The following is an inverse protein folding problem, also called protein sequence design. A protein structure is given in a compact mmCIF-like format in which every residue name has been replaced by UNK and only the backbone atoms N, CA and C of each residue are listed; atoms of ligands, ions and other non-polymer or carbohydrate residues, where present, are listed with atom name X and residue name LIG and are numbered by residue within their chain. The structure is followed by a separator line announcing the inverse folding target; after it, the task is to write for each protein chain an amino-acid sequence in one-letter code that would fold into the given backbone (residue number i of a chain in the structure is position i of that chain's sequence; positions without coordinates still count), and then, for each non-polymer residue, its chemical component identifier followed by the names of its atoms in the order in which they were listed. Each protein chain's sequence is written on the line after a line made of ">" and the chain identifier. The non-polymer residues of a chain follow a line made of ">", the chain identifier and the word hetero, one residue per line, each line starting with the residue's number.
data_IF_096367512822
#
_entry.id   IF_096367512822
#
_cell.length_a   1.000
_cell.length_b   1.000
_cell.length_c   1.000
_cell.angle_alpha   90.00
_cell.angle_beta   90.00
_cell.angle_gamma   90.00
#
_symmetry.space_group_name_H-M   'P 1'
#
loop_
_entity.id
_entity.type
_entity.pdbx_description
1 polymer ?
#
# COMPACT_ATOMS: atom_id res chain seq x y z
N UNK A 1 -10.48 3.27 22.09
CA UNK A 1 -11.12 2.47 20.94
C UNK A 1 -10.87 0.97 22.22
N UNK A 2 -12.64 0.46 22.38
CA UNK A 2 -12.97 -0.43 23.51
C UNK A 2 -12.44 -2.55 22.35
N UNK A 3 -12.47 -3.24 23.68
CA UNK A 3 -12.23 -4.49 23.58
C UNK A 3 -12.42 -5.23 22.30
N UNK A 4 -13.75 -4.97 21.90
CA UNK A 4 -15.10 -5.13 20.50
C UNK A 4 -14.18 -4.96 19.67
N UNK A 5 -14.14 -3.60 18.99
CA UNK A 5 -13.48 -3.47 18.13
C UNK A 5 -12.19 -4.00 17.81
N UNK A 6 -11.53 -4.37 18.66
CA UNK A 6 -10.29 -4.42 18.67
C UNK A 6 -11.06 -6.39 17.77
N UNK A 7 -11.55 -6.76 18.87
CA UNK A 7 -11.94 -8.14 18.40
C UNK A 7 -12.88 -8.43 16.77
N UNK A 8 -13.52 -7.14 16.83
CA UNK A 8 -14.17 -7.28 15.15
C UNK A 8 -12.85 -6.93 14.08
N UNK A 9 -12.00 -6.57 14.26
CA UNK A 9 -11.03 -6.33 13.74
C UNK A 9 -9.87 -7.52 12.95
N UNK A 10 -9.77 -8.33 14.47
CA UNK A 10 -8.94 -9.46 14.34
C UNK A 10 -10.41 -10.55 13.73
N UNK A 11 -11.43 -10.22 13.85
CA UNK A 11 -12.12 -11.61 12.75
C UNK A 11 -12.23 -10.85 11.49
N UNK A 12 -12.52 -9.89 10.88
CA UNK A 12 -12.12 -8.93 9.68
C UNK A 12 -11.01 -9.57 9.14
N UNK A 13 -10.24 -9.74 10.03
CA UNK A 13 -8.66 -9.75 9.12
C UNK A 13 -8.72 -11.91 9.09
N UNK A 14 -8.94 -11.99 9.48
CA UNK A 14 -8.88 -13.32 9.95
C UNK A 14 -9.93 -13.54 8.13
N UNK A 15 -10.58 -13.11 7.93
CA UNK A 15 -11.35 -13.21 6.05
C UNK A 15 -11.27 -12.58 5.55
N UNK A 16 -10.44 -11.31 5.61
CA UNK A 16 -9.85 -10.95 4.15
C UNK A 16 -8.02 -12.19 3.88
N UNK A 17 -8.07 -12.98 4.77
CA UNK A 17 -7.31 -14.05 4.19
C UNK A 17 -8.63 -15.10 4.16
N UNK A 18 -9.39 -15.10 3.57
CA UNK A 18 -10.37 -16.11 3.34
C UNK A 18 -9.65 -17.15 1.78
N UNK A 19 -9.78 -17.85 1.62
CA UNK A 19 -9.14 -18.78 0.31
C UNK A 19 -10.92 -17.93 -0.85
N UNK A 20 -11.85 -17.92 -0.77
CA UNK A 20 -12.95 -17.37 -1.35
C UNK A 20 -12.80 -16.10 -1.84
N UNK A 21 -12.39 -15.93 -3.30
CA UNK A 21 -12.35 -14.44 -3.75
C UNK A 21 -13.45 -13.38 -3.31
N UNK A 22 -14.53 -13.83 -3.58
CA UNK A 22 -16.20 -13.86 -2.99
C UNK A 22 -16.55 -13.14 -1.88
N UNK A 23 -15.55 -13.88 -0.64
CA UNK A 23 -15.67 -13.59 0.63
C UNK A 23 -14.96 -12.31 1.08
N UNK A 24 -13.49 -12.51 0.53
CA UNK A 24 -12.70 -11.64 0.52
C UNK A 24 -13.33 -10.28 0.44
N UNK A 25 -13.57 -10.02 -1.07
CA UNK A 25 -14.31 -8.49 -1.64
C UNK A 25 -15.08 -8.29 -0.52
N UNK A 26 -15.93 -8.99 0.31
CA UNK A 26 -17.35 -7.90 1.21
C UNK A 26 -16.36 -7.87 2.08
N UNK A 27 -15.40 -8.36 2.53
CA UNK A 27 -14.62 -7.87 4.25
C UNK A 27 -13.80 -6.87 3.57
N UNK A 28 -13.36 -6.46 2.13
CA UNK A 28 -12.95 -5.05 2.04
C UNK A 28 -13.78 -3.55 1.92
N UNK A 29 -15.08 -3.76 2.14
CA UNK A 29 -16.09 -2.59 3.33
C UNK A 29 -15.28 -2.25 4.25
N UNK A 30 -15.75 -3.73 4.96
CA UNK A 30 -15.55 -3.53 6.66
C UNK A 30 -14.45 -3.30 6.79
N UNK A 31 -13.43 -3.47 5.94
CA UNK A 31 -11.64 -3.20 5.88
C UNK A 31 -12.06 -1.31 5.81
N UNK A 32 -12.29 -0.91 5.31
CA UNK A 32 -12.47 0.31 5.28
C UNK A 32 -13.20 0.88 6.45
N UNK A 33 -14.09 0.70 7.14
CA UNK A 33 -14.86 1.00 8.08
C UNK A 33 -13.66 1.21 9.24
N UNK A 34 -13.26 0.12 9.34
CA UNK A 34 -12.43 -0.20 10.42
C UNK A 34 -10.77 1.02 10.01
N UNK A 35 -10.70 1.32 9.04
CA UNK A 35 -9.69 3.16 8.85
C UNK A 35 -10.19 3.52 9.57
N UNK A 36 -11.43 4.17 9.04
CA UNK A 36 -11.99 5.01 9.50
C UNK A 36 -12.41 5.32 10.86
N UNK A 37 -12.23 4.02 11.66
CA UNK A 37 -12.69 4.13 13.03
C UNK A 37 -11.13 4.45 13.94
N UNK A 38 -9.76 3.56 13.13
CA UNK A 38 -8.75 3.71 13.55
C UNK A 38 -8.44 5.23 12.92
N UNK A 39 -8.73 5.94 12.16
CA UNK A 39 -8.45 7.37 12.00
C UNK A 39 -9.59 8.12 13.45
N UNK A 40 -10.42 7.70 13.58
CA UNK A 40 -11.27 8.30 14.66
C UNK A 40 -10.52 8.39 16.13
N UNK A 41 -9.66 7.15 16.51
CA UNK A 41 -9.35 6.95 17.69
C UNK A 41 -7.88 7.21 17.68
N UNK A 42 -7.26 8.10 16.60
CA UNK A 42 -5.61 7.53 16.68
C UNK A 42 -5.02 8.77 17.48
N UNK A 43 -5.69 9.60 17.75
CA UNK A 43 -5.06 10.74 18.99
C UNK A 43 -5.47 10.30 20.21
N UNK A 44 -5.85 9.06 20.63
CA UNK A 44 -6.86 8.70 22.31
C UNK A 44 -5.03 8.11 23.12
N UNK A 45 -5.03 8.39 23.93
CA UNK A 45 -3.92 8.48 24.52
C UNK A 45 -3.59 6.73 25.40
N UNK A 46 -4.51 5.79 24.68
CA UNK A 46 -4.66 4.77 25.35
C UNK A 46 -3.99 3.38 24.92
N UNK A 47 -2.67 4.04 25.40
CA UNK A 47 -1.44 3.06 24.44
C UNK A 47 -1.74 1.32 24.27
N UNK A 48 -2.39 0.51 24.02
CA UNK A 48 -2.42 -1.09 24.11
C UNK A 48 -3.56 -1.51 22.55
N UNK A 49 -3.43 -0.19 21.67
CA UNK A 49 -4.67 -0.21 20.79
C UNK A 49 -3.68 -1.01 19.35
N UNK A 50 -4.34 -1.07 18.52
CA UNK A 50 -3.71 -1.54 17.09
C UNK A 50 -3.20 -0.68 16.52
N UNK A 51 -2.16 -0.59 16.01
CA UNK A 51 -1.51 0.82 15.53
C UNK A 51 -1.43 0.86 13.94
N UNK A 52 -1.28 1.88 13.32
CA UNK A 52 -1.19 1.88 11.42
C UNK A 52 -0.41 1.13 10.83
N UNK A 53 0.59 0.67 11.77
CA UNK A 53 1.38 0.17 11.19
C UNK A 53 0.79 -1.92 11.49
N UNK A 54 0.18 -2.16 12.24
CA UNK A 54 -0.34 -3.64 12.66
C UNK A 54 -1.53 -3.47 10.87
N UNK A 55 -1.88 -2.79 11.16
CA UNK A 55 -3.42 -2.74 9.84
C UNK A 55 -2.71 -2.59 8.90
N UNK A 56 -1.54 -1.81 8.36
CA UNK A 56 -0.91 -1.90 6.82
C UNK A 56 -0.50 -3.60 6.72
N UNK A 57 0.09 -4.17 7.51
CA UNK A 57 0.46 -5.53 7.37
C UNK A 57 -0.28 -6.70 7.21
N UNK A 58 -1.82 -6.14 7.93
CA UNK A 58 -2.95 -6.82 7.51
C UNK A 58 -3.26 -6.60 6.37
N UNK A 59 -3.27 -4.96 5.61
CA UNK A 59 -3.38 -5.23 3.78
C UNK A 59 -2.41 -5.73 3.11
N UNK A 60 -0.98 -5.83 3.02
CA UNK A 60 0.32 -6.26 2.53
C UNK A 60 -0.41 -8.10 2.66
N UNK A 61 -0.71 -8.50 3.33
CA UNK A 61 -1.08 -9.52 3.00
C UNK A 61 -2.46 -10.04 2.28
N UNK A 62 -3.30 -9.72 2.61
CA UNK A 62 -4.41 -9.44 1.97
C UNK A 62 -4.27 -8.97 0.09
N UNK A 63 -3.29 -7.85 -0.01
CA UNK A 63 -2.53 -7.98 -1.47
C UNK A 63 -1.83 -9.16 -1.94
N UNK A 64 -1.08 -9.28 -1.07
CA UNK A 64 -0.17 -10.80 -1.37
C UNK A 64 -1.15 -11.95 -1.87
N UNK A 65 -2.46 -12.08 -1.09
CA UNK A 65 -3.12 -13.59 -1.67
C UNK A 65 -4.21 -12.55 -2.98
N UNK A 66 -4.49 -11.50 -3.15
CA UNK A 66 -4.74 -11.72 -4.16
C UNK A 66 -3.99 -11.19 -5.43
N UNK A 67 -3.11 -11.01 -5.41
CA UNK A 67 -2.03 -11.33 -6.33
C UNK A 67 -1.71 -12.64 -6.98
N UNK A 68 -1.17 -13.59 -5.59
CA UNK A 68 -1.42 -15.04 -5.73
C UNK A 68 -2.75 -15.39 -6.89
N UNK A 69 -3.85 -14.73 -6.20
CA UNK A 69 -5.04 -15.35 -7.14
C UNK A 69 -5.00 -14.90 -8.17
N UNK A 70 -4.04 -13.81 -8.87
CA UNK A 70 -4.31 -13.74 -10.13
C UNK A 70 -3.47 -14.18 -10.86
N UNK A 71 -2.18 -14.60 -10.50
CA UNK A 71 -1.22 -15.07 -11.08
C UNK A 71 -1.04 -16.88 -11.27
N UNK A 72 -1.98 -17.33 -10.73
CA UNK A 72 -2.48 -18.73 -10.67
C UNK A 72 -3.31 -18.71 -12.00
N UNK A 73 -4.03 -17.62 -12.76
CA UNK A 73 -4.93 -17.78 -13.55
C UNK A 73 -3.76 -17.84 -14.84
N UNK A 74 -4.10 -18.63 -16.34
CA UNK A 74 -3.30 -18.69 -17.24
C UNK A 74 -3.03 -17.55 -17.63
N UNK A 75 -1.51 -17.32 -18.60
CA UNK A 75 -1.65 -15.65 -19.18
C UNK A 75 -2.06 -16.09 -20.55
N UNK A 76 -2.48 -16.63 -21.36
CA UNK A 76 -3.32 -16.72 -22.51
C UNK A 76 -4.77 -16.89 -22.09
N UNK A 77 -5.24 -15.72 -21.70
CA UNK A 77 -6.99 -15.37 -21.19
C UNK A 77 -7.47 -14.87 -22.16
N UNK A 78 -8.51 -14.76 -22.04
CA UNK A 78 -9.61 -13.76 -22.96
C UNK A 78 -9.90 -12.30 -22.91
N UNK A 79 -9.61 -11.71 -23.86
CA UNK A 79 -9.99 -9.84 -23.24
C UNK A 79 -10.69 -9.60 -22.16
N UNK A 80 -11.46 -10.54 -21.90
CA UNK A 80 -12.93 -10.74 -20.57
C UNK A 80 -12.16 -10.81 -19.22
N UNK A 81 -11.14 -11.89 -19.28
CA UNK A 81 -10.23 -11.89 -18.11
C UNK A 81 -9.18 -10.95 -18.05
N UNK A 82 -8.40 -10.69 -18.57
CA UNK A 82 -7.50 -9.61 -18.84
C UNK A 82 -7.98 -8.22 -18.34
N UNK A 83 -9.06 -7.88 -19.10
CA UNK A 83 -10.15 -6.05 -18.02
C UNK A 83 -10.12 -6.76 -16.58
N UNK A 84 -10.75 -8.15 -16.69
CA UNK A 84 -11.13 -8.30 -14.92
C UNK A 84 -10.11 -8.31 -13.95
N UNK A 85 -8.73 -9.08 -14.42
CA UNK A 85 -7.38 -8.86 -13.82
C UNK A 85 -7.02 -7.26 -13.52
N UNK A 86 -6.81 -6.23 -14.58
CA UNK A 86 -6.46 -4.97 -14.56
C UNK A 86 -7.41 -4.10 -13.67
N UNK A 87 -8.90 -4.29 -13.25
CA UNK A 87 -9.94 -3.52 -13.01
C UNK A 87 -9.70 -3.88 -11.21
N UNK A 88 -9.13 -5.65 -11.10
CA UNK A 88 -8.89 -6.04 -9.88
C UNK A 88 -7.70 -5.56 -9.28
N UNK A 89 -6.61 -5.13 -9.77
CA UNK A 89 -5.25 -4.71 -9.71
C UNK A 89 -5.80 -2.83 -9.33
N UNK A 90 -6.44 -1.88 -10.15
CA UNK A 90 -7.09 -0.99 -9.64
C UNK A 90 -7.76 -0.73 -8.82
N UNK A 91 -8.67 -1.97 -7.82
CA UNK A 91 -9.23 -1.63 -6.90
C UNK A 91 -8.51 -1.65 -5.78
N UNK A 92 -7.29 -2.70 -5.81
CA UNK A 92 -5.87 -2.83 -4.71
C UNK A 92 -5.40 -1.96 -4.80
N UNK A 93 -5.05 -1.03 -5.71
CA UNK A 93 -4.04 0.18 -5.60
C UNK A 93 -4.93 1.35 -5.30
N UNK A 94 -6.61 1.28 -5.80
CA UNK A 94 -6.97 2.22 -5.08
C UNK A 94 -7.39 2.21 -3.44
N UNK A 95 -7.11 1.06 -3.03
CA UNK A 95 -7.63 0.55 -1.47
C UNK A 95 -6.07 1.51 -0.75
N UNK A 96 -4.86 0.90 -1.16
CA UNK A 96 -3.66 1.19 -0.55
C UNK A 96 -3.64 2.35 -0.47
N UNK A 97 -3.84 3.34 -1.52
CA UNK A 97 -3.78 4.60 -2.15
C UNK A 97 -5.33 5.38 -0.71
N UNK A 98 -6.39 5.06 -0.48
CA UNK A 98 -7.21 5.04 0.54
C UNK A 98 -6.46 4.81 1.69
N UNK A 99 -6.05 3.73 2.18
CA UNK A 99 -5.49 3.49 3.63
C UNK A 99 -4.18 4.21 3.86
N UNK A 100 -3.14 4.85 3.13
CA UNK A 100 -2.26 5.78 3.21
C UNK A 100 -2.60 7.05 3.31
N UNK A 101 -3.59 7.28 2.31
CA UNK A 101 -3.78 8.96 2.35
C UNK A 101 -4.55 9.10 3.84
N UNK A 102 -5.19 8.45 4.51
CA UNK A 102 -5.97 8.08 5.40
C UNK A 102 -5.19 8.06 6.69
N UNK A 103 -4.10 7.18 6.85
CA UNK A 103 -2.71 7.28 7.55
C UNK A 103 -2.33 8.49 7.98
N UNK A 104 -2.52 9.23 6.81
CA UNK A 104 -1.44 10.66 6.56
C UNK A 104 -1.92 11.86 6.84
N UNK A 105 -3.66 11.32 6.95
CA UNK A 105 -4.17 12.68 6.90
C UNK A 105 -4.20 13.93 8.04
N UNK A 106 -3.89 13.21 9.41
CA UNK A 106 -3.33 14.28 10.41
C UNK A 106 -2.38 14.07 11.09
N UNK A 107 -1.38 13.19 10.59
CA UNK A 107 0.55 13.46 10.67
C UNK A 107 0.92 12.24 9.71
N UNK A 108 1.87 11.96 9.38
CA UNK A 108 2.12 10.51 8.37
C UNK A 108 2.68 9.23 9.64
N UNK A 109 1.60 8.47 10.13
CA UNK A 109 1.91 7.71 11.02
C UNK A 109 2.13 6.45 10.72
N UNK A 110 2.89 6.25 9.56
CA UNK A 110 3.01 5.09 9.12
C UNK A 110 4.58 4.93 9.31
N UNK A 111 5.52 4.01 9.30
CA UNK A 111 6.75 3.52 9.19
C UNK A 111 7.30 3.60 7.44
N UNK A 112 8.40 4.41 7.48
CA UNK A 112 8.56 4.79 5.97
C UNK A 112 9.33 3.35 5.10
N UNK A 113 9.96 2.69 6.10
CA UNK A 113 10.94 1.05 5.89
C UNK A 113 9.74 0.28 5.64
N UNK A 114 7.87 0.22 5.61
CA UNK A 114 7.03 -0.40 5.77
C UNK A 114 6.76 -0.19 4.11
N UNK A 115 6.22 1.17 3.66
CA UNK A 115 5.68 1.68 2.57
C UNK A 115 6.93 1.40 1.30
N UNK A 116 8.14 1.33 1.85
CA UNK A 116 8.87 1.03 0.86
C UNK A 116 8.97 -0.26 -0.07
N UNK A 117 9.46 -1.09 1.47
CA UNK A 117 9.16 -2.40 0.97
C UNK A 117 8.18 -3.10 0.11
N UNK A 118 7.05 -2.41 0.64
CA UNK A 118 5.66 -2.97 -0.05
C UNK A 118 5.36 -2.46 -1.19
N UNK A 119 6.54 -1.29 -2.02
CA UNK A 119 6.15 -0.63 -3.72
C UNK A 119 7.17 -1.73 -4.18
N UNK A 120 8.53 -1.96 -3.23
CA UNK A 120 9.49 -2.54 -3.72
C UNK A 120 9.49 -3.98 -4.07
N UNK A 121 8.63 -4.93 -2.90
CA UNK A 121 8.25 -5.83 -3.59
C UNK A 121 7.57 -6.46 -4.58
N UNK A 122 6.20 -5.35 -4.90
CA UNK A 122 5.27 -5.36 -5.69
C UNK A 122 6.10 -5.21 -6.95
N UNK A 123 7.17 -4.01 -7.39
CA UNK A 123 7.84 -4.04 -8.48
C UNK A 123 8.86 -4.95 -8.93
N UNK A 124 9.43 -5.53 -7.90
CA UNK A 124 10.32 -6.49 -7.99
C UNK A 124 9.64 -8.01 -9.12
N UNK A 125 8.57 -8.13 -8.64
CA UNK A 125 7.94 -9.17 -9.54
C UNK A 125 7.51 -8.57 -11.01
N UNK A 126 8.09 -9.02 -12.14
CA UNK A 126 7.85 -8.69 -13.25
C UNK A 126 6.40 -8.70 -13.96
N UNK A 127 5.87 -9.46 -13.38
CA UNK A 127 4.23 -9.82 -14.14
C UNK A 127 3.19 -8.54 -13.27
N UNK A 128 3.58 -8.54 -12.12
CA UNK A 128 3.23 -7.44 -10.96
C UNK A 128 3.63 -6.22 -11.82
N UNK A 129 4.99 -5.70 -12.12
CA UNK A 129 5.32 -4.17 -12.29
C UNK A 129 4.66 -3.85 -13.85
N UNK A 130 4.62 -5.23 -14.79
CA UNK A 130 3.64 -5.03 -15.74
C UNK A 130 2.26 -4.65 -15.87
N UNK A 131 1.81 -5.05 -14.67
CA UNK A 131 0.47 -4.30 -14.52
C UNK A 131 -0.20 -3.13 -13.73
N UNK A 132 0.70 -3.09 -12.83
CA UNK A 132 0.23 -2.43 -11.66
C UNK A 132 1.50 -1.18 -11.16
N UNK A 133 2.95 -1.50 -12.02
CA UNK A 133 3.74 -0.72 -12.31
C UNK A 133 3.52 0.87 -12.17
N UNK A 134 3.00 1.79 -12.62
CA UNK A 134 2.37 3.01 -12.81
C UNK A 134 1.49 3.53 -11.36
N UNK A 135 0.79 2.47 -10.99
CA UNK A 135 -0.09 2.53 -9.62
C UNK A 135 0.78 2.53 -8.80
N UNK A 136 2.09 1.45 -8.74
CA UNK A 136 2.74 1.50 -7.42
C UNK A 136 3.48 2.98 -7.47
N UNK A 137 4.44 3.38 -8.54
CA UNK A 137 4.70 4.38 -8.68
C UNK A 137 3.96 5.99 -8.80
N UNK A 138 2.79 5.81 -8.96
CA UNK A 138 2.00 6.87 -8.48
C UNK A 138 2.04 6.87 -7.02
N UNK A 139 1.65 5.99 -6.08
CA UNK A 139 1.93 5.94 -4.90
C UNK A 139 3.07 6.29 -4.19
N UNK A 140 4.24 5.84 -4.68
CA UNK A 140 5.68 6.28 -4.26
C UNK A 140 5.70 7.61 -4.23
N UNK A 141 5.79 8.36 -5.46
CA UNK A 141 5.63 9.41 -5.92
C UNK A 141 4.67 10.26 -4.44
N UNK A 142 3.22 10.31 -5.39
CA UNK A 142 2.04 11.05 -4.50
C UNK A 142 2.03 10.95 -2.98
N UNK A 143 1.88 9.96 -2.76
CA UNK A 143 1.51 9.86 -1.30
C UNK A 143 2.87 9.39 -0.24
N UNK A 144 4.12 8.95 -0.92
CA UNK A 144 4.84 8.29 0.20
C UNK A 144 6.12 9.33 0.32
N UNK A 145 6.85 9.95 -0.96
CA UNK A 145 7.76 10.87 -1.50
C UNK A 145 7.60 12.27 -0.95
N UNK A 146 6.28 12.67 -1.37
CA UNK A 146 5.82 13.85 -0.95
C UNK A 146 5.71 14.19 0.30
N UNK A 147 5.82 12.93 1.21
CA UNK A 147 5.23 13.54 2.37
C UNK A 147 6.70 14.04 3.11
N UNK A 148 7.24 14.78 4.04
CA UNK A 148 8.43 15.11 4.67
C UNK A 148 8.91 14.30 5.38
N UNK A 149 8.08 13.58 6.39
CA UNK A 149 9.00 12.45 7.24
C UNK A 149 9.19 11.75 6.60
N UNK A 150 8.79 10.47 5.78
CA UNK A 150 9.35 9.62 5.40
C UNK A 150 10.50 9.74 4.11
N UNK A 151 10.59 10.62 3.70
CA UNK A 151 11.47 11.04 3.20
C UNK A 151 12.98 11.35 3.81
N UNK A 152 12.78 12.11 4.50
CA UNK A 152 14.00 12.13 5.76
C UNK A 152 13.99 10.95 6.57
N UNK A 153 13.25 10.13 6.56
CA UNK A 153 13.70 8.58 7.13
C UNK A 153 14.17 8.18 5.99
N UNK A 154 14.45 8.03 4.71
CA UNK A 154 14.98 7.38 3.42
C UNK A 154 16.32 7.48 3.75
N UNK A 155 17.07 6.72 4.33
CA UNK A 155 18.89 6.28 4.00
C UNK A 155 19.42 6.75 2.51
N UNK A 156 20.42 7.39 2.62
CA UNK A 156 21.47 7.46 1.05
C UNK A 156 22.00 5.85 0.61
N UNK A 157 21.51 4.99 1.68
CA UNK A 157 21.90 3.70 1.21
C UNK A 157 20.92 2.52 0.35
N UNK A 158 19.52 3.28 1.33
CA UNK A 158 18.09 2.82 0.56
C UNK A 158 17.94 3.20 -0.99
N UNK A 159 18.25 4.83 -0.66
CA UNK A 159 18.11 5.73 -2.00
C UNK A 159 18.83 4.96 -3.09
N UNK A 160 19.84 4.65 -2.92
CA UNK A 160 21.05 4.11 -4.10
C UNK A 160 20.82 3.02 -4.64
N UNK A 161 19.95 2.08 -3.54
CA UNK A 161 19.69 0.77 -4.33
C UNK A 161 18.31 0.54 -4.57
N UNK A 162 17.62 1.85 -4.18
CA UNK A 162 16.21 1.93 -4.95
C UNK A 162 16.03 2.28 -6.65
N UNK A 163 16.99 3.70 -6.12
CA UNK A 163 16.85 4.14 -7.67
C UNK A 163 17.80 3.42 -8.56
N UNK A 164 18.49 2.71 -8.34
CA UNK A 164 19.42 1.77 -9.11
C UNK A 164 18.79 0.80 -9.95
N UNK A 165 17.54 0.37 -9.52
CA UNK A 165 16.56 -1.13 -10.61
C UNK A 165 16.38 -0.48 -12.03
N UNK A 166 16.08 -1.25 -12.54
CA UNK A 166 16.12 -0.26 -13.73
C UNK A 166 14.48 0.06 -14.41
N UNK A 167 13.72 -0.60 -13.88
CA UNK A 167 12.15 -0.34 -13.80
C UNK A 167 11.97 1.22 -13.19
N UNK A 168 12.57 1.59 -12.28
CA UNK A 168 12.82 2.93 -11.21
C UNK A 168 13.06 3.94 -12.12
N UNK A 169 14.03 3.86 -12.87
CA UNK A 169 14.64 4.85 -13.71
C UNK A 169 13.36 6.05 -13.81
N UNK A 170 12.20 5.76 -14.56
CA UNK A 170 11.37 6.96 -14.96
C UNK A 170 10.98 7.40 -13.66
N UNK A 171 10.50 6.81 -12.61
CA UNK A 171 10.97 7.15 -11.23
C UNK A 171 11.78 8.11 -10.91
N UNK A 172 12.66 7.92 -10.96
CA UNK A 172 14.24 8.57 -10.79
C UNK A 172 14.11 10.32 -11.11
N UNK A 173 13.77 9.94 -12.17
CA UNK A 173 13.82 11.24 -13.08
C UNK A 173 12.28 12.12 -12.54
N UNK A 174 11.49 11.67 -12.35
CA UNK A 174 10.35 12.20 -11.40
C UNK A 174 10.49 12.48 -10.29
N UNK A 175 11.56 11.58 -9.32
CA UNK A 175 12.27 12.11 -8.26
C UNK A 175 12.80 13.57 -8.29
N UNK A 176 13.81 13.55 -9.01
CA UNK A 176 14.71 14.37 -9.35
C UNK A 176 14.03 15.78 -9.45
N UNK A 177 13.03 15.54 -10.44
CA UNK A 177 11.83 17.07 -10.72
C UNK A 177 11.33 17.62 -9.47
N UNK A 178 10.70 16.43 -8.95
CA UNK A 178 10.03 16.48 -7.26
C UNK A 178 10.29 17.41 -6.34
N UNK A 179 11.74 16.81 -6.15
CA UNK A 179 12.55 17.27 -5.29
C UNK A 179 13.26 18.72 -5.43
N UNK A 180 13.18 19.03 -6.72
CA UNK A 180 14.11 20.48 -7.17
C UNK A 180 12.67 21.35 -7.03
N UNK A 181 11.30 21.26 -7.66
CA UNK A 181 10.16 21.36 -7.34
C UNK A 181 9.26 21.99 -5.81
N UNK A 182 9.90 20.86 -5.27
CA UNK A 182 9.72 20.87 -3.59
C UNK A 182 10.51 21.88 -2.45
N UNK A 183 11.54 22.58 -3.36
CA UNK A 183 12.77 23.14 -2.81
C UNK A 183 13.68 22.44 -1.93
N UNK A 184 13.66 21.12 -1.89
CA UNK A 184 14.57 20.29 -0.87
C UNK A 184 15.75 19.76 -1.72
N UNK A 185 16.94 21.27 -1.03
CA UNK A 185 18.65 20.88 -1.82
C UNK A 185 18.82 20.80 -0.86
N UNK A 186 20.25 19.85 -0.97
CA UNK A 186 20.88 19.18 0.15
C UNK A 186 20.45 18.47 0.59
N UNK A 187 20.50 17.00 0.31
CA UNK A 187 20.65 15.69 1.34
C UNK A 187 21.67 14.88 1.01
#
# INVERSE_FOLDING_TARGET
>A
MSLAIVQDLLVCYRQLENDKATERRKEVEKFKQTVQQLDQNSDSRHGKQLNWDGVFRYLQKYIQKEMESLRFAKPNVSASTQAYRQKKMQEISSLVKYFIRCANKRAPRLKCHELLNYVMDTMNDASSCAIYGDDCSSILLKDILSVRKYWCEISKEQSCNWLGKPHMVHTKYNLQHHCWAQGWRGA
#
